data_IF_239359642368
#
_entry.id   IF_239359642368
#
_cell.length_a   1.000
_cell.length_b   1.000
_cell.length_c   1.000
_cell.angle_alpha   90.00
_cell.angle_beta   90.00
_cell.angle_gamma   90.00
#
_symmetry.space_group_name_H-M   'P 1'
#
loop_
_entity.id
_entity.type
_entity.pdbx_description
1 polymer ?
#
# COMPACT_ATOMS: atom_id res chain seq x y z
N UNK A 1 -14.69 -55.66 1.19
CA UNK A 1 -14.84 -54.57 -0.29
C UNK A 1 -14.77 -53.48 0.09
N UNK A 2 -13.49 -53.13 0.08
CA UNK A 2 -13.50 -51.56 0.33
C UNK A 2 -13.99 -50.86 -0.72
N UNK A 3 -14.14 -49.80 -0.59
CA UNK A 3 -14.56 -48.85 -1.62
C UNK A 3 -13.69 -47.87 -2.32
N UNK A 4 -13.47 -48.09 -3.53
CA UNK A 4 -12.07 -47.01 -3.98
C UNK A 4 -12.00 -45.97 -4.23
N UNK A 5 -13.50 -45.07 -3.69
CA UNK A 5 -13.91 -43.74 -4.08
C UNK A 5 -13.30 -43.18 -3.38
N UNK A 6 -12.51 -42.83 -2.39
CA UNK A 6 -11.96 -41.57 -1.41
C UNK A 6 -10.94 -41.19 -2.21
N UNK A 7 -11.17 -40.96 -3.41
CA UNK A 7 -9.74 -39.91 -4.35
C UNK A 7 -10.85 -38.67 -4.34
N UNK A 8 -10.23 -37.89 -3.26
CA UNK A 8 -10.10 -36.49 -2.75
C UNK A 8 -9.95 -36.12 -3.80
N UNK A 9 -10.92 -35.01 -5.15
CA UNK A 9 -10.13 -34.19 -5.66
C UNK A 9 -9.98 -33.25 -5.34
N UNK A 10 -8.49 -32.51 -5.43
CA UNK A 10 -7.65 -31.80 -4.64
C UNK A 10 -7.93 -30.35 -5.27
N UNK A 11 -8.88 -30.52 -6.48
CA UNK A 11 -8.56 -29.43 -7.21
C UNK A 11 -9.86 -28.29 -6.56
N UNK A 12 -10.83 -28.82 -5.30
CA UNK A 12 -11.47 -27.43 -5.21
C UNK A 12 -11.58 -26.88 -3.54
N UNK A 13 -10.60 -27.09 -2.98
CA UNK A 13 -9.99 -26.68 -1.37
C UNK A 13 -8.92 -25.03 -1.73
N UNK A 14 -9.49 -23.96 -1.20
CA UNK A 14 -8.92 -23.41 -0.62
C UNK A 14 -8.15 -21.78 -1.72
N UNK A 15 -8.44 -22.10 -3.00
CA UNK A 15 -7.92 -21.21 -3.64
C UNK A 15 -8.17 -19.67 -3.81
N UNK A 16 -9.93 -19.73 -2.97
CA UNK A 16 -10.64 -18.15 -2.59
C UNK A 16 -9.83 -17.50 -1.95
N UNK A 17 -9.02 -17.98 -1.56
CA UNK A 17 -8.14 -17.50 0.49
C UNK A 17 -7.09 -17.08 -0.02
N UNK A 18 -6.63 -17.08 -1.47
CA UNK A 18 -5.08 -16.73 -2.28
C UNK A 18 -5.68 -14.69 -2.28
N UNK A 19 -4.70 -14.21 -1.79
CA UNK A 19 -4.62 -12.40 -1.59
C UNK A 19 -3.57 -11.71 -2.77
N UNK A 20 -3.73 -11.03 -3.25
CA UNK A 20 -3.19 -10.44 -3.89
C UNK A 20 -1.79 -10.68 -4.30
N UNK A 21 -1.06 -10.29 -2.99
CA UNK A 21 0.41 -10.89 -2.33
C UNK A 21 1.03 -12.07 -2.42
N UNK A 22 0.05 -13.16 -2.19
CA UNK A 22 0.57 -14.52 -2.02
C UNK A 22 0.30 -14.50 -3.81
N UNK A 23 -0.59 -14.34 -4.13
CA UNK A 23 -0.38 -14.60 -6.08
C UNK A 23 1.43 -14.15 -6.58
N UNK A 24 2.15 -13.36 -6.33
CA UNK A 24 3.18 -12.51 -6.28
C UNK A 24 4.12 -14.03 -5.34
N UNK A 25 3.66 -14.83 -4.89
CA UNK A 25 4.81 -15.95 -4.24
C UNK A 25 4.73 -17.11 -4.75
N UNK A 26 3.30 -17.43 -5.05
CA UNK A 26 2.79 -18.62 -5.35
C UNK A 26 3.09 -19.22 -7.15
N UNK A 27 2.52 -17.95 -8.05
CA UNK A 27 2.69 -17.95 -9.29
C UNK A 27 4.13 -17.89 -9.72
N UNK A 28 5.03 -17.31 -9.50
CA UNK A 28 6.61 -17.86 -9.48
C UNK A 28 7.42 -19.15 -9.39
N UNK A 29 6.78 -19.09 -8.06
CA UNK A 29 6.65 -20.57 -7.47
C UNK A 29 6.60 -21.86 -8.18
N UNK A 30 5.29 -21.48 -8.87
CA UNK A 30 4.59 -23.07 -9.67
C UNK A 30 5.17 -22.40 -11.16
N UNK A 31 5.17 -22.06 -11.23
CA UNK A 31 6.07 -21.67 -13.07
C UNK A 31 7.35 -22.42 -12.67
N UNK A 32 8.80 -21.99 -11.76
CA UNK A 32 9.22 -22.84 -11.43
C UNK A 32 9.27 -24.18 -11.21
N UNK A 33 8.11 -24.78 -10.35
CA UNK A 33 8.28 -25.93 -9.98
C UNK A 33 7.67 -26.40 -11.25
N UNK A 34 6.82 -26.64 -11.87
CA UNK A 34 6.22 -27.02 -13.28
C UNK A 34 7.10 -27.32 -14.04
N UNK A 35 8.19 -26.47 -14.02
CA UNK A 35 9.14 -26.84 -14.95
C UNK A 35 10.48 -27.76 -14.41
N UNK A 36 10.37 -27.89 -13.20
CA UNK A 36 11.45 -28.78 -12.27
C UNK A 36 10.86 -30.16 -12.43
N UNK A 37 9.78 -30.20 -12.10
CA UNK A 37 9.22 -31.39 -11.14
C UNK A 37 8.37 -31.78 -12.55
N UNK A 38 7.53 -31.11 -13.23
CA UNK A 38 6.46 -31.81 -14.23
C UNK A 38 6.57 -32.16 -15.50
N UNK A 39 7.64 -31.45 -16.02
CA UNK A 39 8.02 -30.84 -17.06
C UNK A 39 9.24 -31.96 -17.96
N UNK A 40 8.77 -32.85 -18.89
CA UNK A 40 9.46 -34.26 -19.80
C UNK A 40 9.48 -35.32 -18.55
N UNK A 41 8.01 -35.25 -17.66
CA UNK A 41 7.31 -36.44 -17.31
C UNK A 41 6.72 -37.19 -18.59
N UNK A 42 5.90 -36.48 -19.18
CA UNK A 42 5.17 -36.71 -19.98
C UNK A 42 5.06 -35.97 -21.33
N UNK A 43 6.46 -36.27 -22.24
CA UNK A 43 6.34 -35.65 -23.35
C UNK A 43 5.75 -34.81 -24.24
N UNK A 44 4.35 -35.98 -24.24
CA UNK A 44 3.04 -35.10 -24.86
C UNK A 44 2.39 -33.64 -24.35
N UNK A 45 2.29 -33.68 -23.15
CA UNK A 45 2.43 -33.08 -22.89
C UNK A 45 2.92 -31.75 -22.08
N UNK A 46 4.11 -31.96 -22.82
CA UNK A 46 5.23 -30.57 -22.15
C UNK A 46 4.57 -29.33 -23.28
N UNK A 47 4.39 -29.19 -24.12
CA UNK A 47 3.89 -27.76 -25.02
C UNK A 47 2.51 -27.21 -24.20
N UNK A 48 1.67 -28.39 -23.32
CA UNK A 48 0.84 -27.53 -22.71
C UNK A 48 0.86 -26.94 -21.37
N UNK A 49 1.67 -27.78 -20.31
CA UNK A 49 2.64 -27.24 -19.34
C UNK A 49 3.64 -25.78 -19.67
N UNK A 50 4.61 -25.71 -20.65
CA UNK A 50 5.38 -24.56 -20.64
C UNK A 50 3.70 -23.37 -21.48
N UNK A 51 2.44 -23.65 -21.75
CA UNK A 51 1.67 -22.69 -22.16
C UNK A 51 1.37 -22.15 -20.80
N UNK A 52 0.55 -23.17 -20.06
CA UNK A 52 0.03 -22.75 -18.82
C UNK A 52 0.77 -21.86 -17.79
N UNK A 53 2.38 -22.10 -17.80
CA UNK A 53 3.23 -22.20 -16.55
C UNK A 53 3.66 -20.15 -17.82
N UNK A 54 3.46 -19.78 -18.47
CA UNK A 54 3.21 -18.74 -19.41
C UNK A 54 2.57 -18.01 -18.87
N UNK A 55 1.13 -18.75 -18.98
CA UNK A 55 -0.03 -18.18 -18.57
C UNK A 55 -0.27 -17.75 -17.01
N UNK A 56 0.33 -18.04 -16.23
CA UNK A 56 0.78 -18.05 -15.09
C UNK A 56 2.11 -16.82 -14.75
N UNK A 57 2.70 -17.28 -15.84
CA UNK A 57 3.38 -15.61 -15.59
C UNK A 57 3.06 -14.27 -15.75
N UNK A 58 2.23 -14.37 -17.40
CA UNK A 58 1.71 -12.93 -17.34
C UNK A 58 0.13 -12.99 -16.14
N UNK A 59 -0.35 -13.36 -16.10
CA UNK A 59 -1.11 -13.05 -15.04
C UNK A 59 -0.79 -12.73 -13.73
N UNK A 60 0.63 -13.08 -13.35
CA UNK A 60 1.03 -12.94 -11.91
C UNK A 60 1.78 -11.48 -12.30
N UNK A 61 2.25 -10.84 -13.05
CA UNK A 61 2.78 -9.87 -13.95
C UNK A 61 1.94 -8.72 -13.87
N UNK A 62 0.28 -9.19 -14.35
CA UNK A 62 -0.65 -8.58 -14.13
C UNK A 62 -0.97 -7.86 -13.04
N UNK A 63 -1.32 -8.62 -12.21
CA UNK A 63 -1.24 -8.47 -10.78
C UNK A 63 -0.52 -7.55 -10.04
N UNK A 64 0.54 -8.13 -10.17
CA UNK A 64 2.00 -7.44 -9.44
C UNK A 64 2.13 -5.81 -10.12
N UNK A 65 1.49 -5.64 -11.40
CA UNK A 65 1.61 -3.98 -12.17
C UNK A 65 0.41 -3.52 -10.99
N UNK A 66 -0.32 -3.48 -10.93
CA UNK A 66 -1.54 -2.95 -10.60
C UNK A 66 -1.38 -2.97 -9.22
N UNK A 67 -1.06 -3.63 -8.29
CA UNK A 67 -0.28 -3.66 -6.78
C UNK A 67 0.51 -2.51 -6.99
N UNK A 68 1.72 -2.59 -7.52
CA UNK A 68 2.66 -1.68 -7.94
C UNK A 68 2.27 -0.03 -7.88
N UNK A 69 1.10 0.41 -8.83
CA UNK A 69 0.25 1.12 -9.37
C UNK A 69 -0.66 1.89 -7.25
N UNK A 70 -1.26 0.83 -7.40
CA UNK A 70 -2.13 0.97 -5.69
C UNK A 70 -0.46 1.35 -4.56
N UNK A 71 0.57 1.03 -4.21
CA UNK A 71 1.35 1.31 -3.65
C UNK A 71 1.87 2.16 -3.64
N UNK A 72 2.14 2.68 -5.06
CA UNK A 72 2.38 4.65 -5.56
C UNK A 72 1.56 5.25 -5.46
N UNK A 73 -0.20 5.01 -5.30
CA UNK A 73 -0.85 6.06 -4.73
C UNK A 73 -0.93 6.24 -3.67
N UNK A 74 -0.86 5.15 -2.44
CA UNK A 74 -0.72 5.19 -1.27
C UNK A 74 0.67 6.16 -0.48
N UNK A 75 1.26 5.59 -1.36
CA UNK A 75 2.42 6.86 -0.81
C UNK A 75 2.21 7.87 -1.20
N UNK A 76 1.97 8.52 -2.27
CA UNK A 76 1.70 9.78 -2.97
C UNK A 76 0.49 10.41 -2.26
N UNK A 77 -0.73 9.60 -1.70
CA UNK A 77 -1.31 9.68 -0.89
C UNK A 77 -0.82 10.16 0.28
N UNK A 78 -0.37 10.04 1.13
CA UNK A 78 0.53 9.83 2.54
C UNK A 78 1.77 11.45 2.59
N UNK A 79 1.85 11.52 1.56
CA UNK A 79 2.69 12.81 0.78
C UNK A 79 2.37 14.00 1.11
N UNK A 80 1.40 13.73 0.05
CA UNK A 80 0.30 14.88 0.04
C UNK A 80 -0.73 15.27 1.37
N UNK A 81 -1.44 14.29 2.17
CA UNK A 81 -2.06 14.28 3.32
C UNK A 81 -0.90 14.92 4.25
N UNK A 82 0.19 15.11 4.70
CA UNK A 82 1.19 15.81 5.64
C UNK A 82 1.25 17.38 4.85
N UNK A 83 1.56 17.08 3.70
CA UNK A 83 1.38 18.59 3.50
C UNK A 83 0.23 19.54 3.44
N UNK A 84 -1.00 18.70 2.79
CA UNK A 84 -2.30 18.64 3.58
C UNK A 84 -2.54 19.30 4.77
N UNK A 85 -1.62 18.65 5.55
CA UNK A 85 -2.07 19.08 7.30
C UNK A 85 -1.51 20.25 7.84
N UNK A 86 -0.45 20.55 7.06
CA UNK A 86 0.58 21.93 7.09
C UNK A 86 -0.25 22.67 7.31
N UNK A 87 -0.51 23.27 5.51
CA UNK A 87 -1.12 24.13 4.66
C UNK A 87 -2.92 24.43 5.40
N UNK A 88 -3.70 23.25 5.85
CA UNK A 88 -4.53 23.47 6.49
C UNK A 88 -4.56 23.89 7.82
N UNK A 89 -3.64 23.47 8.51
CA UNK A 89 -3.26 24.44 10.11
C UNK A 89 -2.25 25.95 9.58
N UNK A 90 -1.68 26.51 9.07
CA UNK A 90 -1.32 27.33 8.36
C UNK A 90 -2.72 28.40 8.34
N UNK A 91 -3.45 27.88 7.19
CA UNK A 91 -5.24 28.71 6.76
C UNK A 91 -5.80 29.09 8.25
N UNK A 92 -6.00 27.79 9.22
CA UNK A 92 -6.31 28.08 10.47
C UNK A 92 -5.97 29.43 11.02
N UNK A 93 -4.91 28.89 11.34
CA UNK A 93 -3.77 30.55 11.73
C UNK A 93 -4.37 31.91 11.30
N UNK A 94 -4.35 31.45 9.94
CA UNK A 94 -4.64 33.09 9.14
C UNK A 94 -6.19 33.57 9.48
N UNK A 95 -7.04 32.31 9.51
CA UNK A 95 -8.21 32.64 10.22
C UNK A 95 -8.82 33.14 11.62
N UNK A 96 -7.64 32.46 12.48
CA UNK A 96 -7.70 32.93 13.80
C UNK A 96 -6.99 34.27 14.11
N UNK A 97 -5.73 34.74 13.40
CA UNK A 97 -5.35 35.83 13.68
C UNK A 97 -6.28 36.77 12.77
N UNK A 98 -7.06 36.61 11.60
CA UNK A 98 -8.53 37.54 11.35
C UNK A 98 -9.57 37.78 12.13
N UNK A 99 -9.80 36.49 13.08
CA UNK A 99 -10.92 36.90 13.54
C UNK A 99 -10.45 37.47 15.09
N UNK A 100 -9.29 37.34 15.30
CA UNK A 100 -8.56 38.42 16.61
C UNK A 100 -8.49 40.02 16.14
N UNK A 101 -8.12 39.95 14.86
CA UNK A 101 -8.47 41.38 14.18
C UNK A 101 -9.83 42.00 14.32
N UNK A 102 -10.45 41.19 13.81
CA UNK A 102 -11.93 41.98 13.88
C UNK A 102 -12.26 41.80 14.85
N UNK A 103 -12.16 41.07 16.56
CA UNK A 103 -12.17 41.11 18.25
C UNK A 103 -11.90 42.71 18.07
N UNK A 104 -10.33 43.14 17.81
CA UNK A 104 -9.59 44.29 17.96
C UNK A 104 -10.40 46.07 17.70
N UNK A 105 -11.10 45.74 16.47
CA UNK A 105 -12.08 46.85 15.96
C UNK A 105 -13.26 47.11 16.92
N UNK A 106 -14.05 48.30 16.86
CA UNK A 106 -14.85 48.63 16.75
C UNK A 106 -16.20 47.93 16.37
N UNK A 107 -17.36 47.00 16.90
CA UNK A 107 -18.12 46.14 16.45
C UNK A 107 -17.48 44.79 15.75
N UNK A 108 -16.66 44.45 16.76
CA UNK A 108 -15.63 43.08 16.08
C UNK A 108 -16.77 42.09 15.91
N UNK A 109 -17.77 42.23 17.14
CA UNK A 109 -18.70 40.89 17.05
C UNK A 109 -19.96 40.56 15.86
N UNK A 110 -20.31 41.99 15.43
CA UNK A 110 -21.08 41.70 14.53
C UNK A 110 -20.40 42.06 13.10
N UNK A 111 -18.80 42.25 12.94
CA UNK A 111 -18.05 41.95 11.80
C UNK A 111 -17.70 40.88 11.78
N UNK A 112 -17.76 40.11 12.81
CA UNK A 112 -17.31 38.47 12.98
C UNK A 112 -18.62 38.13 12.31
N UNK A 113 -19.89 38.17 12.36
CA UNK A 113 -20.99 37.49 12.52
C UNK A 113 -20.89 37.76 10.76
N UNK A 114 -20.33 38.87 9.94
CA UNK A 114 -20.71 38.90 8.75
C UNK A 114 -19.25 38.46 7.91
N UNK A 115 -18.30 38.48 8.34
CA UNK A 115 -16.97 38.57 7.71
C UNK A 115 -16.59 36.32 7.98
N UNK A 116 -16.93 36.14 9.10
CA UNK A 116 -16.27 34.63 9.32
C UNK A 116 -17.94 34.36 10.61
N UNK A 117 -18.49 34.34 10.03
CA UNK A 117 -19.93 33.90 10.50
C UNK A 117 -19.58 32.02 11.35
N UNK A 118 -18.77 31.44 10.84
CA UNK A 118 -18.45 29.89 11.70
C UNK A 118 -17.06 30.26 12.46
N UNK A 119 -17.54 29.82 13.72
CA UNK A 119 -15.89 29.77 14.83
C UNK A 119 -14.95 28.94 14.09
N UNK A 120 -13.49 28.95 14.69
CA UNK A 120 -12.61 28.29 14.29
C UNK A 120 -13.12 26.79 14.55
N UNK A 121 -14.05 26.30 15.51
CA UNK A 121 -14.21 24.93 16.01
C UNK A 121 -15.44 24.62 14.60
N UNK A 122 -15.97 25.41 14.73
CA UNK A 122 -17.06 25.16 13.52
C UNK A 122 -16.01 24.74 12.31
N UNK A 123 -15.45 25.44 11.92
CA UNK A 123 -14.93 25.18 10.22
C UNK A 123 -14.44 23.89 10.51
N UNK A 124 -13.79 23.56 11.81
CA UNK A 124 -12.96 22.13 11.69
C UNK A 124 -11.58 22.40 11.44
N UNK A 125 -10.95 20.80 11.40
CA UNK A 125 -9.88 20.93 9.98
C UNK A 125 -9.83 19.96 8.98
N UNK A 126 -11.16 19.88 8.47
CA UNK A 126 -11.38 19.68 7.51
C UNK A 126 -10.92 20.05 6.19
N UNK A 127 -10.02 20.13 5.17
CA UNK A 127 -9.44 21.02 4.41
C UNK A 127 -10.77 21.48 3.28
N UNK A 128 -11.75 21.26 3.10
CA UNK A 128 -12.90 21.15 2.38
C UNK A 128 -13.43 22.52 3.35
N UNK A 129 -13.54 22.29 4.05
CA UNK A 129 -14.51 23.28 5.08
C UNK A 129 -13.51 24.57 5.00
N UNK A 130 -12.55 24.25 5.29
CA UNK A 130 -10.66 25.78 5.48
C UNK A 130 -11.34 26.28 3.79
N UNK A 131 -11.03 25.77 3.30
CA UNK A 131 -11.44 26.41 1.45
C UNK A 131 -12.22 26.98 1.58
N UNK A 132 -13.41 26.38 1.77
CA UNK A 132 -15.06 26.96 1.82
C UNK A 132 -14.53 28.29 2.57
N UNK A 133 -14.10 28.54 3.73
CA UNK A 133 -14.32 29.38 4.59
C UNK A 133 -13.15 30.68 4.15
N UNK A 134 -12.11 30.02 3.50
CA UNK A 134 -11.20 31.20 2.70
C UNK A 134 -12.16 31.98 1.56
N UNK A 135 -12.85 30.76 1.31
CA UNK A 135 -13.68 31.05 -0.24
C UNK A 135 -14.15 32.67 0.23
N UNK A 136 -15.43 31.96 0.77
CA UNK A 136 -16.73 33.00 1.48
C UNK A 136 -15.58 34.36 2.18
N UNK A 137 -14.45 34.42 2.95
CA UNK A 137 -14.07 35.58 3.64
C UNK A 137 -13.44 36.23 2.48
N UNK A 138 -13.05 35.70 1.25
CA UNK A 138 -11.95 36.10 0.08
C UNK A 138 -13.04 37.21 -0.82
N UNK A 139 -14.10 36.79 -0.88
CA UNK A 139 -15.20 37.23 -1.44
C UNK A 139 -15.86 38.22 -0.91
N UNK A 140 -15.79 38.10 0.78
CA UNK A 140 -16.27 39.40 1.29
C UNK A 140 -15.63 40.26 1.41
N UNK A 141 -14.24 39.83 1.41
CA UNK A 141 -13.09 41.12 1.80
C UNK A 141 -13.26 41.97 0.22
N UNK A 142 -13.34 41.04 -0.88
CA UNK A 142 -12.76 41.81 -2.37
C UNK A 142 -14.57 42.75 -2.61
N UNK A 143 -15.45 43.00 -1.62
CA UNK A 143 -15.97 43.98 -1.52
C UNK A 143 -16.12 45.37 -1.43
N UNK A 144 -16.60 46.15 -2.76
CA UNK A 144 -16.01 48.06 -3.07
C UNK A 144 -16.59 48.16 -1.27
N UNK A 145 -17.18 48.00 -0.45
CA UNK A 145 -17.66 49.01 0.76
C UNK A 145 -17.07 47.77 1.88
N UNK A 146 -16.13 46.94 1.84
CA UNK A 146 -15.99 46.24 2.58
C UNK A 146 -15.09 47.12 4.22
N UNK A 147 -15.63 47.17 5.08
CA UNK A 147 -15.73 47.80 6.11
C UNK A 147 -14.49 47.58 7.14
N UNK A 148 -13.79 46.31 6.63
CA UNK A 148 -12.43 45.90 7.28
C UNK A 148 -11.83 46.53 7.15
N UNK A 149 -10.27 46.80 8.49
CA UNK A 149 -9.84 47.65 8.80
C UNK A 149 -8.07 46.50 7.58
N UNK A 150 -7.27 47.32 6.77
CA UNK A 150 -6.57 46.79 6.35
C UNK A 150 -7.08 45.28 5.14
N UNK A 151 -8.20 45.89 4.62
CA UNK A 151 -8.99 44.38 3.84
C UNK A 151 -8.26 44.33 2.44
N UNK A 152 -7.58 44.90 1.92
CA UNK A 152 -6.82 44.84 0.83
C UNK A 152 -4.81 43.83 1.55
N UNK A 153 -4.88 44.28 2.52
CA UNK A 153 -3.80 43.13 3.13
C UNK A 153 -4.31 41.44 3.27
N UNK A 154 -5.37 42.13 4.26
CA UNK A 154 -5.90 40.43 4.39
C UNK A 154 -6.64 39.60 3.21
N UNK A 155 -6.92 40.51 1.62
CA UNK A 155 -7.48 39.92 1.02
C UNK A 155 -6.41 38.73 0.16
N UNK A 156 -5.41 39.47 -0.09
CA UNK A 156 -4.00 38.88 -0.44
C UNK A 156 -3.67 37.36 0.63
N UNK A 157 -3.46 37.86 1.83
CA UNK A 157 -3.25 36.56 2.83
C UNK A 157 -3.87 35.74 2.53
N UNK A 158 -5.14 36.00 2.20
CA UNK A 158 -6.40 34.93 2.17
C UNK A 158 -6.37 34.50 0.94
N UNK A 159 -6.06 35.15 -0.68
CA UNK A 159 -5.64 34.34 -1.72
C UNK A 159 -4.57 33.37 -1.84
N UNK A 160 -3.53 33.83 -0.76
CA UNK A 160 -2.34 33.26 -1.06
C UNK A 160 -3.27 31.88 -0.34
N UNK A 161 -3.34 32.02 0.68
CA UNK A 161 -3.36 30.70 1.63
C UNK A 161 -4.36 29.93 0.85
N UNK A 162 -5.67 30.24 0.37
CA UNK A 162 -6.56 29.35 -0.68
C UNK A 162 -5.74 28.87 -1.79
N UNK A 163 -4.91 29.52 -2.53
CA UNK A 163 -4.13 29.44 -3.88
C UNK A 163 -3.00 28.03 -3.26
N UNK A 164 -2.47 27.98 -2.72
CA UNK A 164 -1.49 27.19 -1.56
C UNK A 164 -2.56 26.01 -1.28
N UNK A 165 -3.72 25.83 -1.04
CA UNK A 165 -4.19 24.68 -0.49
C UNK A 165 -4.81 23.41 -1.78
N UNK A 166 -5.58 24.46 -2.11
CA UNK A 166 -6.37 24.37 -4.23
C UNK A 166 -6.10 23.02 -4.58
N UNK A 167 -4.64 22.70 -4.81
CA UNK A 167 -3.98 22.20 -5.31
C UNK A 167 -4.14 20.40 -4.70
N UNK A 168 -3.29 20.70 -3.35
CA UNK A 168 -3.11 19.88 -2.31
C UNK A 168 -5.03 19.27 -2.01
N UNK A 169 -5.96 20.14 -2.16
CA UNK A 169 -7.37 19.06 -2.00
C UNK A 169 -7.82 18.58 -3.56
N UNK A 170 -6.95 19.27 -4.28
CA UNK A 170 -7.59 18.67 -5.65
C UNK A 170 -6.85 17.06 -6.00
N UNK A 171 -5.43 17.09 -5.66
CA UNK A 171 -4.65 15.71 -6.16
C UNK A 171 -5.24 15.08 -4.70
N UNK A 172 -5.01 15.28 -3.83
CA UNK A 172 -6.10 14.02 -2.53
C UNK A 172 -7.22 13.57 -2.91
N UNK A 173 -8.11 14.33 -3.90
CA UNK A 173 -9.45 13.70 -4.26
C UNK A 173 -9.27 13.03 -5.15
N UNK A 174 -8.29 13.32 -6.49
CA UNK A 174 -7.98 12.39 -7.50
C UNK A 174 -7.56 11.13 -7.21
N UNK A 175 -6.20 10.86 -6.39
CA UNK A 175 -5.83 9.99 -6.21
C UNK A 175 -6.64 9.17 -4.87
N UNK A 176 -8.04 9.44 -4.59
CA UNK A 176 -8.70 8.67 -3.97
C UNK A 176 -9.84 8.54 -5.11
N UNK A 177 -9.87 8.96 -6.48
CA UNK A 177 -10.89 8.30 -6.98
C UNK A 177 -9.70 7.67 -7.95
N UNK A 178 -9.10 7.46 -7.86
CA UNK A 178 -8.07 6.73 -8.82
C UNK A 178 -7.98 5.48 -8.10
N UNK A 179 -7.90 5.36 -6.78
CA UNK A 179 -7.78 4.32 -5.98
C UNK A 179 -9.17 3.48 -6.19
N UNK A 180 -10.43 4.26 -6.10
CA UNK A 180 -11.61 3.55 -6.01
C UNK A 180 -11.82 2.72 -7.45
N UNK A 181 -10.90 3.42 -8.66
CA UNK A 181 -10.96 2.42 -9.94
C UNK A 181 -10.04 1.74 -9.91
N UNK A 182 -9.08 1.79 -9.00
CA UNK A 182 -8.15 0.15 -9.38
C UNK A 182 -8.92 -1.07 -8.38
N UNK A 183 -9.18 -0.48 -7.53
CA UNK A 183 -10.03 -1.97 -6.73
C UNK A 183 -10.68 -3.04 -7.59
N UNK A 184 -12.00 -2.54 -8.39
CA UNK A 184 -12.39 -3.49 -8.84
C UNK A 184 -11.19 -4.86 -10.28
N UNK A 185 -10.13 -3.36 -10.41
CA UNK A 185 -9.65 -4.22 -11.62
C UNK A 185 -8.39 -5.10 -11.17
N UNK A 186 -7.96 -4.21 -9.69
CA UNK A 186 -7.34 -5.91 -9.52
C UNK A 186 -7.80 -6.70 -9.06
N UNK A 187 -9.14 -7.04 -8.39
CA UNK A 187 -10.13 -7.71 -8.38
C UNK A 187 -9.99 -8.98 -9.49
N UNK A 188 -10.71 -8.37 -10.88
CA UNK A 188 -10.83 -8.78 -11.90
C UNK A 188 -9.46 -9.45 -12.50
N UNK A 189 -8.28 -8.84 -11.95
CA UNK A 189 -7.13 -9.08 -12.15
C UNK A 189 -6.57 -10.87 -11.28
N UNK A 190 -6.79 -10.74 -10.22
CA UNK A 190 -6.85 -11.99 -9.31
C UNK A 190 -8.20 -12.77 -9.50
N UNK A 191 -9.13 -12.20 -9.95
CA UNK A 191 -10.03 -13.77 -10.36
C UNK A 191 -9.61 -14.27 -11.90
N UNK A 192 -8.77 -13.56 -12.79
CA UNK A 192 -8.61 -14.33 -13.87
C UNK A 192 -7.01 -15.04 -13.43
N UNK A 193 -5.98 -14.34 -12.63
CA UNK A 193 -5.39 -15.17 -11.76
C UNK A 193 -5.34 -16.80 -11.47
N UNK A 194 -6.73 -16.65 -10.53
CA UNK A 194 -6.85 -18.07 -10.33
C UNK A 194 -7.61 -18.52 -10.46
N UNK A 195 -8.58 -17.95 -11.76
CA UNK A 195 -8.62 -19.36 -12.89
C UNK A 195 -7.83 -20.24 -13.67
N UNK A 196 -6.41 -18.93 -14.48
CA UNK A 196 -5.38 -19.85 -14.55
C UNK A 196 -4.62 -20.83 -13.85
N UNK A 197 -4.50 -20.39 -12.41
CA UNK A 197 -3.41 -21.28 -11.56
C UNK A 197 -4.55 -22.46 -11.27
N UNK A 198 -5.97 -22.64 -11.36
CA UNK A 198 -6.38 -23.91 -11.24
C UNK A 198 -6.91 -24.76 -12.10
N UNK A 199 -6.53 -23.98 -13.37
CA UNK A 199 -6.11 -24.51 -15.05
C UNK A 199 -4.84 -25.43 -14.67
N UNK A 200 -3.63 -24.43 -14.01
CA UNK A 200 -2.27 -24.80 -14.02
C UNK A 200 -2.52 -26.25 -12.68
N UNK A 201 -2.94 -25.95 -11.83
CA UNK A 201 -3.50 -27.44 -11.20
C UNK A 201 -3.82 -28.92 -11.79
N UNK A 202 -4.98 -28.97 -12.19
CA UNK A 202 -5.88 -29.54 -13.39
C UNK A 202 -4.67 -29.86 -14.34
N UNK A 203 -4.04 -29.30 -15.00
CA UNK A 203 -2.96 -29.83 -16.00
C UNK A 203 -1.71 -30.70 -15.03
N UNK A 204 -1.20 -30.12 -14.41
CA UNK A 204 -0.36 -30.71 -13.15
C UNK A 204 -0.97 -32.33 -12.66
N UNK A 205 -1.90 -31.42 -12.87
CA UNK A 205 -3.03 -33.20 -11.79
C UNK A 205 -2.54 -34.22 -12.49
N UNK A 206 -3.22 -33.79 -13.69
CA UNK A 206 -3.16 -34.74 -14.92
C UNK A 206 -1.84 -35.73 -15.44
N UNK A 207 -0.95 -35.20 -15.70
CA UNK A 207 0.88 -34.92 -15.85
C UNK A 207 0.65 -36.25 -14.52
N UNK A 208 0.99 -36.00 -13.38
CA UNK A 208 1.38 -36.48 -12.46
C UNK A 208 0.92 -37.66 -12.04
N UNK A 209 -0.87 -37.52 -12.53
CA UNK A 209 -1.55 -39.28 -12.25
C UNK A 209 -0.87 -40.15 -13.35
N UNK A 210 -0.66 -40.20 -14.55
CA UNK A 210 -0.21 -40.98 -15.37
C UNK A 210 1.19 -40.88 -15.23
N UNK A 211 1.93 -40.72 -14.08
CA UNK A 211 3.13 -41.16 -13.88
C UNK A 211 3.11 -42.10 -12.42
N UNK A 212 1.37 -41.81 -11.81
CA UNK A 212 1.54 -41.97 -10.45
C UNK A 212 2.42 -41.28 -9.39
N UNK A 213 2.38 -40.14 -9.46
CA UNK A 213 3.66 -39.26 -8.69
C UNK A 213 2.44 -37.88 -8.51
N UNK A 214 1.23 -38.44 -7.86
CA UNK A 214 0.07 -37.54 -7.42
C UNK A 214 0.87 -36.87 -6.42
N UNK A 215 1.34 -37.84 -5.31
CA UNK A 215 1.98 -37.00 -4.07
C UNK A 215 3.08 -35.74 -4.78
N UNK A 216 3.57 -35.51 -5.63
CA UNK A 216 4.40 -34.40 -5.57
C UNK A 216 3.43 -32.83 -5.92
N UNK A 217 2.48 -33.55 -5.83
CA UNK A 217 1.37 -31.82 -6.12
C UNK A 217 1.64 -30.94 -5.22
N UNK A 218 1.83 -30.96 -3.98
CA UNK A 218 2.21 -30.21 -2.57
C UNK A 218 3.84 -29.26 -3.16
N UNK A 219 4.51 -29.80 -4.04
CA UNK A 219 5.91 -29.63 -3.82
C UNK A 219 5.98 -28.54 -5.49
N UNK A 220 4.58 -28.67 -6.16
CA UNK A 220 4.89 -27.82 -7.02
C UNK A 220 3.67 -26.72 -6.91
N UNK A 221 3.09 -26.91 -5.80
CA UNK A 221 1.97 -25.65 -5.51
C UNK A 221 1.81 -25.54 -4.16
N UNK A 222 2.62 -24.22 -4.06
CA UNK A 222 3.12 -23.77 -2.46
C UNK A 222 2.27 -24.20 -1.38
N UNK A 223 0.88 -23.15 -1.97
CA UNK A 223 -0.37 -23.04 -1.49
C UNK A 223 -0.88 -25.00 -0.64
N UNK A 224 -0.93 -26.05 -1.88
CA UNK A 224 -1.19 -27.10 -1.30
C UNK A 224 -0.20 -27.44 0.15
N UNK A 225 1.33 -27.05 0.11
CA UNK A 225 1.71 -26.98 1.64
C UNK A 225 1.42 -26.59 2.76
N UNK A 226 1.18 -25.42 2.56
CA UNK A 226 0.83 -24.69 3.85
C UNK A 226 -0.60 -25.04 4.17
N UNK A 227 -0.72 -25.03 5.51
CA UNK A 227 -1.65 -25.06 6.30
C UNK A 227 -2.61 -23.65 6.32
N UNK A 228 -3.58 -23.72 5.83
CA UNK A 228 -5.04 -22.60 5.53
C UNK A 228 -4.79 -21.12 6.70
N UNK A 229 -4.19 -21.45 7.44
CA UNK A 229 -4.28 -20.59 8.65
C UNK A 229 -2.92 -19.73 9.17
N UNK A 230 -1.83 -19.88 8.00
CA UNK A 230 -0.63 -19.49 8.16
C UNK A 230 -0.59 -18.34 7.51
N UNK A 231 0.27 -17.17 7.83
CA UNK A 231 0.66 -15.87 6.80
C UNK A 231 1.56 -16.45 5.88
N UNK A 232 1.38 -16.52 4.99
CA UNK A 232 2.39 -17.20 3.30
C UNK A 232 3.89 -15.39 3.77
N UNK A 233 4.81 -16.53 4.32
CA UNK A 233 6.30 -15.84 3.96
C UNK A 233 6.61 -16.89 2.94
N UNK A 234 7.23 -15.50 2.11
CA UNK A 234 8.20 -16.08 0.63
C UNK A 234 8.59 -17.32 1.14
N UNK A 235 8.88 -18.48 0.78
CA UNK A 235 9.55 -20.06 0.70
C UNK A 235 11.31 -19.70 0.82
N UNK A 236 11.46 -20.28 1.94
CA UNK A 236 12.83 -20.31 2.47
C UNK A 236 14.08 -20.22 1.23
N UNK A 237 14.55 -19.27 0.87
CA UNK A 237 15.94 -19.59 0.09
C UNK A 237 16.61 -20.82 0.16
N UNK A 238 17.03 -21.44 -0.85
CA UNK A 238 18.04 -22.74 -0.48
C UNK A 238 19.01 -22.03 -0.13
N UNK A 239 19.26 -22.20 1.49
CA UNK A 239 20.71 -22.02 2.18
C UNK A 239 22.06 -22.03 1.58
N UNK A 240 22.41 -21.16 1.44
CA UNK A 240 23.88 -21.25 0.22
C UNK A 240 24.34 -22.26 1.28
N UNK A 241 25.18 -23.05 0.39
CA UNK A 241 26.10 -24.06 1.03
C UNK A 241 26.79 -23.94 1.35
N UNK A 242 27.25 -24.48 2.58
CA UNK A 242 28.64 -24.11 3.03
C UNK A 242 29.78 -23.82 2.17
N UNK A 243 30.14 -22.91 1.94
CA UNK A 243 31.67 -23.31 1.34
C UNK A 243 32.32 -23.89 2.23
N UNK A 244 33.02 -24.89 1.73
CA UNK A 244 34.50 -25.54 2.58
C UNK A 244 35.27 -24.42 3.01
N UNK A 245 35.37 -24.52 3.84
CA UNK A 245 36.66 -23.81 4.74
C UNK A 245 38.12 -24.61 3.90
N UNK A 246 38.64 -23.73 3.33
CA UNK A 246 40.26 -23.77 2.66
C UNK A 246 41.46 -22.95 4.41
N UNK A 247 41.56 -24.04 3.90
CA UNK A 247 42.61 -23.76 5.27
C UNK A 247 43.62 -23.04 4.95
N UNK A 248 44.15 -22.69 6.62
CA UNK A 248 45.11 -21.84 6.96
C UNK A 248 46.17 -20.91 6.45
N UNK A 249 45.90 -18.75 7.65
CA UNK A 249 47.02 -18.79 7.62
C UNK A 249 46.89 -18.53 8.89
N UNK A 250 48.16 -17.81 9.65
CA UNK A 250 48.47 -17.85 11.18
C UNK A 250 47.59 -16.56 11.58
N UNK A 251 47.46 -16.46 13.10
CA UNK A 251 47.50 -15.10 13.36
C UNK A 251 48.77 -14.58 13.84
N UNK A 252 49.11 -13.40 13.76
CA UNK A 252 50.03 -12.29 14.87
C UNK A 252 49.02 -11.73 16.64
N UNK A 253 49.87 -11.96 17.30
CA UNK A 253 49.34 -11.49 18.76
C UNK A 253 48.78 -10.33 18.91
N UNK A 254 48.08 -10.29 20.22
CA UNK A 254 47.73 -9.59 21.38
C UNK A 254 48.64 -8.25 21.95
N UNK A 255 47.96 -6.78 21.66
CA UNK A 255 48.35 -6.42 22.50
C UNK A 255 46.92 -5.86 23.50
N UNK A 256 47.33 -5.44 24.66
CA UNK A 256 45.81 -5.23 25.78
C UNK A 256 46.10 -3.08 25.43
N UNK A 257 45.04 -3.52 26.63
CA UNK A 257 44.93 -2.39 27.44
C UNK A 257 44.18 -1.14 26.90
N UNK A 258 42.61 -0.49 27.95
CA UNK A 258 42.31 0.01 28.61
C UNK A 258 41.06 0.65 29.19
N UNK A 259 40.46 0.56 30.10
CA UNK A 259 39.78 1.27 30.50
C UNK A 259 39.03 2.24 30.41
N UNK A 260 37.82 2.91 30.49
CA UNK A 260 37.36 4.27 31.13
C UNK A 260 36.12 3.83 30.88
N UNK A 261 35.13 4.13 31.85
CA UNK A 261 34.10 4.78 32.98
C UNK A 261 33.16 5.35 32.71
N UNK A 262 32.14 4.83 33.34
CA UNK A 262 30.48 5.74 33.50
C UNK A 262 30.47 7.25 33.43
N UNK A 263 29.38 7.23 32.69
CA UNK A 263 28.05 8.07 33.82
C UNK A 263 27.12 7.82 33.40
N UNK A 264 26.25 7.80 34.69
CA UNK A 264 24.71 7.85 35.11
C UNK A 264 24.23 8.98 34.79
N UNK A 265 23.49 8.85 34.28
CA UNK A 265 22.36 10.53 34.80
C UNK A 265 20.76 10.47 34.48
N UNK A 266 20.36 9.87 36.18
CA UNK A 266 18.81 9.89 35.91
C UNK A 266 18.68 11.32 35.71
N UNK A 267 17.47 11.72 35.11
CA UNK A 267 16.47 13.67 36.26
C UNK A 267 15.33 12.96 35.61
N UNK A 268 14.25 13.07 36.90
CA UNK A 268 12.97 13.05 37.69
C UNK A 268 12.65 14.44 37.23
N UNK A 269 10.98 14.32 37.05
CA UNK A 269 10.62 15.65 37.36
C UNK A 269 10.55 16.99 36.27
N UNK A 270 9.44 17.22 36.23
CA UNK A 270 8.37 17.75 36.49
C UNK A 270 7.04 17.55 35.52
#
# INVERSE_FOLDING_TARGET
>A
MRDPSGLLSFSAMADNYIDYEETQIYGPFAVKKITEVALKLVPKYDPALQYIAGEIETATAAVGKLLGNTREQDVMRTVGARAKDSQVTEARALLGRFSKHLDAHKKGEVARKLYMPSNLTQIGRTPSRVMLALGNLKTALAAKNCPVHEASSWLKEVTAAAAALAPLVADTDSAKTTRRKLTPEIEAARSSWLQVYQAAKSTVEAVLRLQNQLHLMPEVFYDLAVPSNTKVTAPPEPSPTPLTPSLTQPSPPSSASSSHSKSRRKNKRS
#
